data_IF_011408861982
#
_entry.id   IF_011408861982
#
_cell.length_a   1.000
_cell.length_b   1.000
_cell.length_c   1.000
_cell.angle_alpha   90.00
_cell.angle_beta   90.00
_cell.angle_gamma   90.00
#
_symmetry.space_group_name_H-M   'P 1'
#
loop_
_entity.id
_entity.type
_entity.pdbx_description
1 polymer ?
#
# COMPACT_ATOMS: atom_id res chain seq x y z
N UNK A 1 4.84 -22.38 5.73
CA UNK A 1 4.86 -20.93 6.19
C UNK A 1 4.75 -21.08 7.73
N UNK A 2 5.20 -20.27 8.33
CA UNK A 2 5.20 -19.20 9.92
C UNK A 2 5.14 -18.04 10.32
N UNK A 3 4.21 -17.47 10.62
CA UNK A 3 4.15 -16.03 11.13
C UNK A 3 4.18 -15.89 12.42
N UNK A 4 5.26 -14.85 13.11
CA UNK A 4 5.54 -14.42 14.75
C UNK A 4 5.31 -13.50 14.77
N UNK A 5 4.58 -12.62 15.55
CA UNK A 5 4.41 -11.22 16.25
C UNK A 5 5.81 -11.29 17.31
N UNK A 6 6.65 -10.53 16.88
CA UNK A 6 7.54 -10.24 17.84
C UNK A 6 7.45 -8.71 18.46
N UNK A 7 7.40 -7.90 18.19
CA UNK A 7 7.17 -6.62 18.90
C UNK A 7 5.40 -5.86 18.46
N UNK A 8 5.11 -4.88 19.50
CA UNK A 8 4.49 -3.59 19.03
C UNK A 8 4.84 -2.64 19.85
N UNK A 9 4.63 -1.39 18.87
CA UNK A 9 4.97 -0.40 18.97
C UNK A 9 3.05 0.55 19.11
N UNK A 10 2.95 1.16 19.97
CA UNK A 10 2.11 2.42 19.70
C UNK A 10 2.86 3.21 19.58
N UNK A 11 2.54 4.23 18.30
CA UNK A 11 2.81 5.48 18.11
C UNK A 11 2.30 6.23 18.09
N UNK A 12 2.37 7.08 19.18
CA UNK A 12 1.34 8.63 19.29
C UNK A 12 1.33 9.38 18.24
N UNK A 13 0.67 9.84 17.57
CA UNK A 13 0.22 11.11 16.52
C UNK A 13 1.05 10.72 15.15
N UNK A 14 0.76 9.92 14.96
CA UNK A 14 0.60 8.97 13.53
C UNK A 14 -0.82 8.96 13.14
N UNK A 15 -0.67 9.82 11.72
CA UNK A 15 -2.03 10.24 11.11
C UNK A 15 -2.67 8.73 10.77
N UNK A 16 -4.14 8.32 10.75
CA UNK A 16 -4.95 7.08 10.15
C UNK A 16 -4.74 7.22 8.91
N UNK A 17 -4.64 5.72 8.25
CA UNK A 17 -4.33 5.67 6.81
C UNK A 17 -3.23 5.98 5.85
N UNK A 18 -1.76 6.18 6.74
CA UNK A 18 -0.70 6.45 6.56
C UNK A 18 -0.42 5.32 5.62
N UNK A 19 0.35 5.37 4.17
CA UNK A 19 1.47 4.24 3.61
C UNK A 19 3.04 4.53 4.56
N UNK A 20 3.31 3.14 4.64
CA UNK A 20 4.43 3.44 5.19
C UNK A 20 5.49 2.41 4.19
N UNK A 21 6.89 2.99 3.95
CA UNK A 21 7.46 2.37 2.94
C UNK A 21 9.01 2.28 4.31
N UNK A 22 9.88 1.39 3.52
CA UNK A 22 11.70 1.33 4.33
C UNK A 22 12.30 0.81 3.76
N UNK A 23 13.02 2.22 3.25
CA UNK A 23 14.50 2.47 3.00
C UNK A 23 15.87 2.50 3.22
N UNK A 24 16.94 2.21 3.19
CA UNK A 24 17.57 2.12 3.80
C UNK A 24 17.81 3.05 5.70
N UNK A 25 17.25 1.85 6.12
CA UNK A 25 17.34 2.08 7.15
C UNK A 25 16.44 3.80 8.04
N UNK A 26 15.33 3.64 7.48
CA UNK A 26 14.79 5.35 7.21
C UNK A 26 13.20 4.46 6.88
N UNK A 27 12.36 4.86 7.84
CA UNK A 27 10.94 4.59 7.55
C UNK A 27 10.53 6.07 6.86
N UNK A 28 9.49 5.86 5.46
CA UNK A 28 8.89 6.73 5.56
C UNK A 28 7.29 6.73 5.05
N UNK A 29 6.53 7.98 5.79
CA UNK A 29 5.41 8.13 5.82
C UNK A 29 4.65 8.87 5.37
N UNK A 30 3.20 8.24 4.46
CA UNK A 30 2.81 9.65 3.64
C UNK A 30 1.09 9.32 3.87
N UNK A 31 0.49 10.29 4.64
CA UNK A 31 -0.59 10.24 4.88
C UNK A 31 -1.32 10.38 3.45
N UNK A 32 -2.90 9.64 3.73
CA UNK A 32 -3.59 10.06 2.81
C UNK A 32 -4.74 11.40 2.58
N UNK A 33 -4.49 12.00 3.76
CA UNK A 33 -4.97 13.93 3.75
C UNK A 33 -3.54 14.79 3.92
N UNK A 34 -2.33 14.11 3.28
CA UNK A 34 -0.90 14.51 3.77
C UNK A 34 -0.51 15.22 2.67
N UNK A 35 -0.09 16.78 2.92
CA UNK A 35 0.65 17.76 2.61
C UNK A 35 2.04 17.51 2.44
N UNK A 36 2.02 16.30 3.65
CA UNK A 36 3.97 16.29 4.09
C UNK A 36 4.25 14.52 4.17
N UNK A 37 5.18 14.53 3.76
CA UNK A 37 6.00 13.26 3.80
C UNK A 37 6.35 13.09 5.07
N UNK A 38 6.68 12.63 5.59
CA UNK A 38 7.50 12.34 7.44
C UNK A 38 8.47 10.79 6.81
N UNK A 39 9.97 11.55 7.21
CA UNK A 39 11.28 10.62 7.55
C UNK A 39 11.39 10.40 9.13
N UNK A 40 11.18 9.09 9.42
CA UNK A 40 11.75 8.06 10.57
C UNK A 40 12.82 7.35 11.02
N UNK A 41 13.33 7.84 11.91
CA UNK A 41 14.36 6.49 12.49
C UNK A 41 13.83 5.36 12.49
N UNK A 42 14.53 4.06 12.80
CA UNK A 42 14.56 2.75 13.34
C UNK A 42 13.39 2.69 14.52
N UNK A 43 13.92 4.37 15.29
CA UNK A 43 13.48 4.46 16.67
C UNK A 43 11.79 5.22 16.83
N UNK A 44 11.13 5.57 15.27
CA UNK A 44 10.42 6.33 15.00
C UNK A 44 10.91 7.50 15.60
N UNK A 45 11.71 8.35 15.57
CA UNK A 45 12.13 9.50 15.97
C UNK A 45 12.15 10.15 14.54
N UNK A 46 11.61 11.44 14.32
CA UNK A 46 11.43 12.21 12.88
C UNK A 46 12.76 12.38 12.50
N UNK A 47 13.43 12.45 11.59
CA UNK A 47 14.50 12.88 10.65
C UNK A 47 14.69 13.98 10.17
N UNK A 48 12.95 14.04 9.34
CA UNK A 48 12.54 15.49 8.63
C UNK A 48 11.03 15.44 8.27
N UNK A 49 10.67 16.60 7.51
CA UNK A 49 9.07 16.89 7.30
C UNK A 49 9.65 17.11 5.98
N UNK A 50 8.37 16.87 4.80
CA UNK A 50 8.99 17.21 3.49
C UNK A 50 7.42 17.77 2.78
N UNK A 51 7.31 18.70 2.25
CA UNK A 51 5.68 19.27 1.60
C UNK A 51 6.26 18.02 0.22
N UNK A 52 4.94 17.78 0.34
CA UNK A 52 4.50 16.61 -0.85
C UNK A 52 3.78 17.83 -2.14
N UNK A 53 2.64 18.91 -1.75
CA UNK A 53 2.17 19.45 -2.04
C UNK A 53 2.78 21.00 -2.33
N UNK A 54 3.33 21.54 -3.31
CA UNK A 54 3.07 22.92 -3.14
C UNK A 54 3.14 24.35 -2.84
N UNK A 55 3.33 25.33 -2.60
CA UNK A 55 2.54 26.49 -2.33
C UNK A 55 1.36 26.97 -2.74
N UNK A 56 1.31 26.83 -3.89
CA UNK A 56 0.35 27.32 -4.69
C UNK A 56 -0.71 26.01 -5.65
N UNK A 57 -0.07 24.96 -4.61
CA UNK A 57 -1.48 24.13 -4.90
C UNK A 57 -2.48 24.60 -3.97
N UNK A 58 -3.93 24.47 -4.70
CA UNK A 58 -5.43 25.00 -4.28
C UNK A 58 -4.58 24.63 -2.31
N UNK A 59 -4.75 25.24 -1.69
CA UNK A 59 -4.96 24.78 -0.23
C UNK A 59 -6.15 23.57 -0.35
N UNK A 60 -5.80 22.41 0.22
CA UNK A 60 -6.66 21.47 0.63
C UNK A 60 -7.49 21.86 1.56
N UNK A 61 -9.09 22.28 0.69
CA UNK A 61 -10.28 23.15 1.50
C UNK A 61 -10.50 22.17 2.86
N UNK A 62 -10.57 22.77 3.47
CA UNK A 62 -11.10 21.69 5.00
C UNK A 62 -12.52 20.66 4.32
N UNK A 63 -12.01 19.64 4.24
CA UNK A 63 -12.83 18.37 3.95
C UNK A 63 -12.67 17.83 2.20
N UNK A 64 -11.73 18.53 1.84
CA UNK A 64 -10.79 17.82 0.73
C UNK A 64 -9.74 17.04 0.86
N UNK A 65 -9.16 15.93 0.37
CA UNK A 65 -8.35 15.04 0.41
C UNK A 65 -7.50 14.99 -0.36
N UNK A 66 -5.97 14.66 -0.09
CA UNK A 66 -4.74 14.58 -0.98
C UNK A 66 -4.69 13.04 -2.08
N UNK A 67 -5.89 12.40 -1.29
CA UNK A 67 -5.86 10.84 -1.82
C UNK A 67 -4.33 10.26 -2.25
N UNK A 68 -3.05 10.07 -1.71
CA UNK A 68 -2.15 10.11 -1.60
C UNK A 68 -2.69 8.42 -0.95
N UNK A 69 -3.31 7.37 -1.64
CA UNK A 69 -3.35 6.06 -1.19
C UNK A 69 -2.36 5.13 -1.46
N UNK A 70 -1.85 5.26 -2.65
CA UNK A 70 -0.23 4.26 -2.79
C UNK A 70 1.05 4.77 -2.66
N UNK A 71 2.04 4.06 -1.85
CA UNK A 71 3.36 4.69 -2.21
C UNK A 71 4.01 3.49 -2.26
N UNK A 72 5.22 3.59 -3.16
CA UNK A 72 6.25 2.72 -3.05
C UNK A 72 7.77 3.38 -3.74
N UNK A 73 8.84 2.42 -3.34
CA UNK A 73 9.98 2.41 -3.57
C UNK A 73 10.04 2.19 -5.07
N UNK A 74 10.98 2.96 -6.06
CA UNK A 74 11.07 2.88 -7.54
C UNK A 74 12.86 3.00 -7.67
N UNK A 75 13.11 2.54 -8.24
CA UNK A 75 14.92 2.92 -9.17
C UNK A 75 14.90 3.45 -10.22
N UNK A 76 15.24 5.00 -10.35
CA UNK A 76 14.89 6.02 -11.86
C UNK A 76 15.93 6.45 -11.82
N UNK A 77 17.02 5.64 -12.75
CA UNK A 77 18.82 6.20 -13.32
C UNK A 77 19.63 5.96 -12.10
N UNK A 78 19.10 5.02 -11.53
CA UNK A 78 20.31 4.06 -10.24
C UNK A 78 19.64 5.05 -8.86
N UNK A 79 18.52 5.91 -8.97
CA UNK A 79 18.50 7.00 -7.64
C UNK A 79 17.06 6.49 -7.30
N UNK A 80 16.82 6.08 -6.28
CA UNK A 80 15.97 5.47 -5.06
C UNK A 80 15.09 6.51 -4.93
N UNK A 81 13.61 6.39 -5.91
CA UNK A 81 12.77 7.20 -5.14
C UNK A 81 11.63 7.06 -4.46
N UNK A 82 10.96 7.49 -3.35
CA UNK A 82 9.39 7.23 -3.02
C UNK A 82 8.45 7.57 -4.05
N UNK A 83 8.16 7.38 -4.86
CA UNK A 83 6.55 7.03 -5.42
C UNK A 83 5.45 6.98 -5.17
N UNK A 84 4.87 8.48 -4.61
CA UNK A 84 3.00 8.96 -4.51
C UNK A 84 2.60 9.08 -5.16
N UNK A 85 1.31 8.42 -5.49
CA UNK A 85 0.37 7.89 -6.22
C UNK A 85 -0.95 8.57 -5.13
N UNK A 86 -1.75 10.03 -5.96
CA UNK A 86 -3.01 10.26 -5.61
C UNK A 86 -4.14 9.74 -7.02
N UNK A 87 -4.80 9.38 -6.90
CA UNK A 87 -5.69 9.17 -7.72
C UNK A 87 -7.47 9.22 -7.57
N UNK A 88 -7.40 10.52 -6.77
CA UNK A 88 -8.72 11.14 -6.28
C UNK A 88 -9.98 11.38 -7.07
N UNK A 89 -10.91 10.59 -6.95
CA UNK A 89 -12.41 9.91 -7.36
C UNK A 89 -12.99 11.55 -7.91
N UNK A 90 -12.66 12.12 -6.27
CA UNK A 90 -13.56 13.36 -6.61
C UNK A 90 -12.69 14.98 -7.30
N UNK A 91 -11.72 15.20 -6.57
CA UNK A 91 -11.00 16.67 -6.78
C UNK A 91 -10.40 16.94 -7.80
N UNK A 92 -9.62 16.29 -8.82
CA UNK A 92 -8.73 16.54 -9.99
C UNK A 92 -7.34 16.07 -9.54
N UNK A 93 -6.49 15.14 -8.28
CA UNK A 93 -5.51 15.25 -8.01
C UNK A 93 -5.05 13.90 -8.76
N UNK A 94 -4.97 13.62 -10.00
CA UNK A 94 -4.12 12.61 -10.43
C UNK A 94 -2.76 12.91 -10.06
N UNK A 95 -2.19 12.73 -9.67
CA UNK A 95 -0.44 13.32 -9.38
C UNK A 95 0.04 11.84 -9.15
N UNK A 96 1.38 11.81 -9.79
CA UNK A 96 2.50 10.93 -9.34
C UNK A 96 3.87 11.87 -8.79
N UNK A 97 4.46 11.65 -7.65
CA UNK A 97 5.17 12.56 -7.18
C UNK A 97 6.46 11.31 -6.73
N UNK A 98 7.47 11.54 -8.00
CA UNK A 98 8.91 11.19 -7.28
C UNK A 98 9.85 12.19 -6.48
N UNK A 99 9.79 11.67 -4.80
CA UNK A 99 10.55 12.18 -3.97
C UNK A 99 11.73 11.62 -4.09
N UNK A 100 13.20 12.07 -4.51
CA UNK A 100 14.64 11.36 -4.18
C UNK A 100 14.87 11.60 -2.94
N UNK A 101 15.24 10.10 -2.55
CA UNK A 101 15.51 9.53 -0.95
C UNK A 101 17.09 10.10 -0.68
N UNK A 102 17.64 10.88 -1.37
CA UNK A 102 19.46 11.24 -0.98
C UNK A 102 18.81 12.33 -0.66
N UNK A 103 18.30 13.53 -1.25
CA UNK A 103 17.79 14.74 -1.46
C UNK A 103 16.89 15.21 -1.35
N UNK A 104 15.76 14.85 -0.89
CA UNK A 104 14.10 14.97 -0.98
C UNK A 104 13.46 16.00 -2.29
N UNK A 105 14.64 16.39 -3.44
CA UNK A 105 14.12 17.02 -4.20
C UNK A 105 12.93 15.93 -5.01
N UNK A 106 11.66 16.51 -5.43
CA UNK A 106 10.42 16.52 -6.35
C UNK A 106 10.35 16.57 -7.37
N UNK A 107 9.52 15.71 -8.19
CA UNK A 107 9.33 15.80 -9.46
C UNK A 107 7.64 15.59 -9.66
N UNK A 108 6.75 16.29 -9.90
CA UNK A 108 5.22 15.99 -9.94
C UNK A 108 4.54 15.64 -11.24
N UNK A 109 4.04 15.02 -11.50
CA UNK A 109 3.52 14.10 -13.24
C UNK A 109 1.77 14.23 -13.09
N UNK A 110 1.62 15.47 -13.75
CA UNK A 110 -0.18 14.93 -13.97
C UNK A 110 -0.25 13.34 -14.81
N UNK A 111 -0.62 12.41 -14.04
CA UNK A 111 -1.30 11.57 -14.59
C UNK A 111 -2.91 11.08 -14.72
N UNK A 112 -3.31 12.34 -15.02
CA UNK A 112 -4.80 12.00 -15.47
C UNK A 112 -5.35 11.31 -17.42
N UNK A 113 -4.27 11.21 -18.22
CA UNK A 113 -4.42 10.17 -19.38
C UNK A 113 -4.32 8.84 -18.92
N UNK A 114 -3.26 8.14 -17.87
CA UNK A 114 -3.42 7.12 -17.38
C UNK A 114 -4.47 6.88 -16.29
N UNK A 115 -4.77 7.68 -16.09
CA UNK A 115 -6.04 7.56 -14.95
C UNK A 115 -7.52 7.79 -15.78
N UNK A 116 -7.24 7.88 -16.85
CA UNK A 116 -8.37 8.23 -17.66
C UNK A 116 -8.61 6.78 -18.60
N UNK A 117 -7.58 6.06 -19.16
CA UNK A 117 -7.43 5.29 -19.62
C UNK A 117 -7.81 3.91 -17.98
N UNK A 118 -7.15 4.08 -17.02
CA UNK A 118 -7.87 3.07 -16.65
C UNK A 118 -9.22 3.10 -15.84
N UNK A 119 -9.62 4.17 -15.44
CA UNK A 119 -11.15 4.34 -15.62
C UNK A 119 -12.24 3.24 -16.74
N UNK A 120 -11.34 3.86 -17.84
CA UNK A 120 -12.06 3.26 -19.21
C UNK A 120 -11.67 1.37 -18.94
N UNK A 121 -10.82 1.19 -18.29
CA UNK A 121 -10.51 -0.70 -18.50
C UNK A 121 -11.27 -0.92 -17.51
N UNK A 122 -11.20 -0.58 -16.23
CA UNK A 122 -11.48 -1.62 -14.81
C UNK A 122 -12.89 -0.95 -14.50
N UNK A 123 -13.44 0.36 -15.02
CA UNK A 123 -14.35 0.82 -14.07
C UNK A 123 -14.43 1.68 -13.13
N UNK A 124 -15.05 1.41 -11.96
CA UNK A 124 -14.98 2.24 -10.43
C UNK A 124 -13.51 0.86 -10.15
N UNK A 125 -12.46 1.84 -9.40
CA UNK A 125 -11.48 1.54 -9.10
C UNK A 125 -11.15 2.37 -7.79
N UNK A 126 -10.30 1.48 -6.57
CA UNK A 126 -10.36 2.49 -5.46
C UNK A 126 -8.70 1.52 -5.06
N UNK A 127 -7.83 2.53 -5.05
CA UNK A 127 -6.07 1.74 -5.22
C UNK A 127 -5.50 2.83 -3.66
N UNK A 128 -5.42 1.53 -3.16
CA UNK A 128 -4.76 1.31 -1.52
C UNK A 128 -3.65 1.08 -1.64
N UNK A 129 -2.56 0.74 -2.29
CA UNK A 129 -1.35 0.41 -2.56
C UNK A 129 -0.49 -0.07 -3.33
N UNK A 130 0.63 -0.16 -4.00
CA UNK A 130 1.44 0.05 -4.98
C UNK A 130 2.65 -0.95 -4.14
N UNK A 131 3.17 -1.70 -5.13
CA UNK A 131 4.48 -2.43 -4.97
C UNK A 131 5.08 -2.42 -6.53
N UNK A 132 6.81 -2.57 -6.38
CA UNK A 132 7.17 -2.64 -7.67
C UNK A 132 7.67 -4.66 -7.37
N UNK A 133 6.76 -5.24 -8.84
CA UNK A 133 7.53 -6.24 -8.91
C UNK A 133 8.49 -6.63 -10.40
N UNK A 134 9.55 -7.33 -10.39
CA UNK A 134 10.59 -7.25 -11.41
C UNK A 134 10.21 -6.03 -12.52
N UNK A 135 10.40 -4.65 -12.00
CA UNK A 135 10.43 -3.50 -12.89
C UNK A 135 9.05 -3.01 -13.21
N UNK A 136 7.71 -3.88 -12.94
CA UNK A 136 6.37 -3.88 -13.12
C UNK A 136 5.96 -2.57 -11.89
N UNK A 137 4.89 -1.70 -11.73
CA UNK A 137 4.44 -1.41 -11.00
C UNK A 137 2.58 -2.14 -10.96
N UNK A 138 3.10 -2.53 -9.64
CA UNK A 138 1.43 -3.22 -9.33
C UNK A 138 0.87 -2.50 -8.35
N UNK A 139 -0.45 -1.86 -8.62
CA UNK A 139 -1.32 -1.41 -7.99
C UNK A 139 -2.82 -2.44 -7.38
N UNK A 140 -2.83 -2.13 -6.00
CA UNK A 140 -3.80 -2.87 -5.27
C UNK A 140 -5.53 -2.23 -5.56
N UNK A 141 -6.16 -2.84 -6.46
CA UNK A 141 -7.45 -2.61 -6.70
C UNK A 141 -8.72 -2.60 -5.27
N UNK A 142 -8.46 -2.32 -4.09
CA UNK A 142 -9.33 -2.86 -3.28
C UNK A 142 -11.14 -2.51 -3.39
N UNK A 143 -11.64 -3.47 -3.15
CA UNK A 143 -12.82 -3.74 -3.39
C UNK A 143 -13.75 -2.55 -3.18
N UNK A 144 -14.90 -2.20 -3.38
CA UNK A 144 -15.89 -0.92 -3.32
C UNK A 144 -17.18 -1.38 -3.63
N UNK A 145 -18.43 -0.90 -2.97
CA UNK A 145 -19.57 -0.89 -2.88
C UNK A 145 -20.21 -1.32 -4.26
N UNK A 146 -19.83 -0.42 -5.22
CA UNK A 146 -20.37 -0.38 -6.74
C UNK A 146 -19.49 -1.29 -7.56
N UNK A 147 -18.38 -1.75 -6.88
CA UNK A 147 -17.38 -2.59 -8.06
C UNK A 147 -16.88 -3.44 -6.66
N UNK A 148 -17.08 -4.74 -6.81
CA UNK A 148 -16.71 -5.41 -5.19
C UNK A 148 -15.52 -6.45 -6.18
N UNK A 149 -14.57 -5.97 -6.94
CA UNK A 149 -13.26 -7.62 -7.03
C UNK A 149 -12.36 -6.43 -6.68
N UNK A 150 -11.82 -7.67 -5.80
CA UNK A 150 -10.17 -7.42 -5.38
C UNK A 150 -9.35 -7.73 -6.45
N UNK A 151 -8.75 -6.85 -6.91
CA UNK A 151 -7.58 -7.31 -8.16
C UNK A 151 -6.34 -6.03 -7.77
N UNK A 152 -5.37 -6.88 -8.67
CA UNK A 152 -4.90 -5.77 -8.74
C UNK A 152 -4.26 -5.38 -10.24
N UNK A 153 -3.86 -4.37 -10.49
CA UNK A 153 -3.63 -3.86 -11.85
C UNK A 153 -1.89 -3.76 -11.87
N UNK A 154 -1.54 -4.17 -12.97
CA UNK A 154 0.08 -4.53 -13.53
C UNK A 154 0.29 -3.44 -14.68
N UNK A 155 1.32 -2.40 -14.16
CA UNK A 155 1.50 -1.67 -15.19
C UNK A 155 2.96 -1.31 -15.70
N UNK A 156 3.46 -0.40 -16.07
CA UNK A 156 5.14 0.10 -16.60
C UNK A 156 5.04 1.03 -14.56
N UNK A 157 6.72 0.87 -14.51
CA UNK A 157 6.87 1.98 -13.04
C UNK A 157 7.04 2.90 -13.86
N UNK A 158 7.35 3.31 -14.69
CA UNK A 158 7.56 4.26 -15.25
C UNK A 158 6.04 5.10 -15.94
N UNK A 159 5.13 4.35 -16.27
CA UNK A 159 3.78 4.66 -16.95
C UNK A 159 3.62 6.24 -16.95
N UNK A 160 4.13 7.02 -15.60
CA UNK A 160 4.08 8.69 -15.79
C UNK A 160 4.56 9.29 -16.85
N UNK A 161 5.23 8.30 -17.41
CA UNK A 161 6.20 9.54 -18.25
C UNK A 161 5.42 9.12 -20.29
N UNK A 162 4.77 7.53 -19.95
CA UNK A 162 4.07 6.74 -21.01
C UNK A 162 2.62 6.72 -20.69
N UNK A 163 2.04 7.58 -20.58
CA UNK A 163 0.78 7.77 -19.98
C UNK A 163 -0.56 6.67 -20.98
N UNK A 164 -0.12 7.32 -22.39
CA UNK A 164 -0.84 6.47 -23.17
C UNK A 164 -0.36 4.87 -23.64
N UNK A 165 0.47 4.67 -23.53
CA UNK A 165 0.74 3.18 -23.96
C UNK A 165 1.15 2.52 -22.48
N UNK A 166 0.99 2.81 -21.80
CA UNK A 166 1.77 1.83 -20.12
C UNK A 166 0.60 0.61 -20.26
N UNK A 167 1.35 -0.64 -19.71
CA UNK A 167 0.28 -1.44 -20.35
C UNK A 167 -0.72 -1.32 -18.81
N UNK A 168 -1.66 -1.92 -19.08
CA UNK A 168 -3.01 -2.30 -17.91
C UNK A 168 -3.48 -3.34 -17.98
N UNK A 169 -3.20 -4.31 -17.38
CA UNK A 169 -3.80 -5.67 -17.26
C UNK A 169 -3.75 -6.34 -15.58
N UNK A 170 -5.08 -6.40 -15.63
CA UNK A 170 -5.77 -7.06 -14.16
C UNK A 170 -5.54 -8.16 -14.03
N UNK A 171 -5.59 -9.06 -12.16
CA UNK A 171 -4.89 -9.96 -11.71
C UNK A 171 -5.65 -10.42 -10.54
N UNK A 172 -6.93 -11.56 -10.41
CA UNK A 172 -7.69 -11.31 -9.88
C UNK A 172 -6.80 -12.38 -8.35
N UNK A 173 -7.34 -11.85 -7.50
CA UNK A 173 -7.03 -13.16 -6.12
C UNK A 173 -8.18 -13.96 -5.99
N UNK A 174 -7.48 -14.98 -5.04
CA UNK A 174 -8.40 -15.99 -4.59
C UNK A 174 -8.25 -15.53 -3.35
N UNK A 175 -9.05 -15.33 -2.58
CA UNK A 175 -9.04 -14.35 -1.06
C UNK A 175 -10.48 -14.98 -0.60
N UNK A 176 -10.46 -15.60 0.88
CA UNK A 176 -11.80 -16.09 1.25
C UNK A 176 -12.97 -14.81 1.23
N UNK A 177 -14.07 -15.42 0.92
CA UNK A 177 -15.22 -14.22 0.80
C UNK A 177 -15.88 -15.14 1.50
N UNK A 178 -16.97 -14.77 2.10
CA UNK A 178 -18.78 -15.44 2.98
C UNK A 178 -19.77 -14.56 2.22
N UNK A 179 -20.51 -14.64 2.40
CA UNK A 179 -22.04 -13.94 1.72
C UNK A 179 -21.93 -12.76 2.66
N UNK A 180 -21.26 -12.82 4.34
CA UNK A 180 -21.79 -11.72 5.28
C UNK A 180 -20.30 -10.94 5.77
N UNK A 181 -18.91 -11.36 4.69
CA UNK A 181 -17.72 -10.56 4.75
C UNK A 181 -16.93 -10.59 3.81
N UNK A 182 -16.34 -9.81 3.38
CA UNK A 182 -15.49 -9.83 2.66
C UNK A 182 -13.76 -9.48 2.51
N UNK A 183 -12.59 -9.80 1.86
CA UNK A 183 -12.06 -9.19 2.92
C UNK A 183 -11.04 -8.19 1.59
N UNK A 184 -10.81 -6.77 1.80
CA UNK A 184 -10.16 -6.08 0.96
C UNK A 184 -8.71 -6.11 0.59
N UNK A 185 -8.23 -5.60 0.04
CA UNK A 185 -6.65 -5.03 0.22
C UNK A 185 -6.50 -4.31 0.72
N UNK A 186 -5.32 -3.89 1.80
CA UNK A 186 -4.87 -2.80 2.11
C UNK A 186 -3.65 -2.33 1.80
N UNK A 187 -2.56 -3.36 1.92
CA UNK A 187 -1.25 -3.02 2.02
C UNK A 187 -0.40 -4.10 0.83
N UNK A 188 0.45 -3.34 0.10
CA UNK A 188 1.59 -4.28 -0.68
C UNK A 188 3.16 -3.98 -0.01
N UNK A 189 3.76 -5.48 -0.13
CA UNK A 189 5.16 -5.34 -0.05
C UNK A 189 5.77 -6.58 -1.06
N UNK A 190 6.53 -5.91 -1.66
CA UNK A 190 7.61 -6.94 -2.40
C UNK A 190 9.22 -7.33 -1.84
N UNK A 191 9.59 -9.13 -1.82
CA UNK A 191 10.85 -9.59 -1.49
C UNK A 191 10.94 -9.69 -2.88
N UNK A 192 12.04 -9.50 -3.36
CA UNK A 192 12.66 -9.83 -4.49
C UNK A 192 14.03 -10.87 -4.19
N UNK A 193 14.40 -11.03 -2.93
CA UNK A 193 15.29 -12.01 -2.18
C UNK A 193 14.64 -13.58 -2.62
N UNK A 194 12.97 -13.44 -2.00
CA UNK A 194 11.98 -14.29 -1.92
C UNK A 194 11.38 -14.72 -2.85
N UNK A 195 11.53 -13.99 -3.74
CA UNK A 195 10.22 -13.96 -5.06
C UNK A 195 8.83 -14.08 -4.15
N UNK A 196 8.71 -12.94 -3.21
CA UNK A 196 7.25 -13.36 -2.40
C UNK A 196 6.80 -11.88 -2.49
N UNK A 197 5.38 -12.14 -2.97
CA UNK A 197 4.34 -10.50 -2.59
C UNK A 197 3.89 -11.10 -1.31
N UNK A 198 4.04 -9.70 -0.35
CA UNK A 198 3.64 -9.80 1.51
C UNK A 198 2.06 -8.90 0.73
N UNK A 199 1.13 -9.35 1.34
CA UNK A 199 -0.28 -8.22 1.19
C UNK A 199 -0.80 -8.75 2.41
N UNK A 200 -1.45 -6.96 2.93
CA UNK A 200 -1.96 -6.89 4.33
C UNK A 200 -3.62 -6.80 3.36
N UNK A 201 -5.01 -7.70 4.23
CA UNK A 201 -6.25 -7.52 4.14
C UNK A 201 -6.84 -7.31 5.60
N UNK A 202 -7.98 -6.37 4.83
CA UNK A 202 -8.59 -5.92 5.90
C UNK A 202 -10.47 -6.84 5.77
N UNK A 203 -10.87 -7.43 6.80
CA UNK A 203 -12.68 -7.54 6.89
C UNK A 203 -13.49 -6.79 6.54
N UNK A 204 -14.24 -6.30 6.26
CA UNK A 204 -15.24 -5.75 5.83
C UNK A 204 -16.87 -6.20 5.91
N UNK A 205 -17.66 -5.79 6.24
CA UNK A 205 -18.91 -5.89 5.74
C UNK A 205 -19.66 -6.27 4.77
N UNK A 206 -19.86 -7.57 4.03
CA UNK A 206 -20.76 -7.65 2.94
C UNK A 206 -21.83 -6.33 2.54
N UNK A 207 -22.41 -5.88 3.21
CA UNK A 207 -23.42 -4.86 3.35
C UNK A 207 -23.02 -3.66 2.64
N UNK A 208 -23.65 -3.27 2.62
CA UNK A 208 -23.89 -1.30 2.04
C UNK A 208 -22.64 -0.66 2.61
N UNK A 209 -22.30 -0.82 3.49
CA UNK A 209 -21.50 0.38 4.48
C UNK A 209 -19.81 -0.56 4.63
N UNK A 210 -19.35 -1.64 3.99
CA UNK A 210 -18.20 -2.07 4.11
C UNK A 210 -17.46 -1.87 5.23
N UNK A 211 -18.10 -1.34 6.56
CA UNK A 211 -17.62 -1.23 7.76
C UNK A 211 -16.59 -2.35 8.24
N UNK A 212 -15.33 -1.94 8.82
CA UNK A 212 -13.95 -2.63 8.90
C UNK A 212 -14.98 -3.41 10.22
N UNK A 213 -14.58 -5.32 10.35
CA UNK A 213 -15.20 -5.80 11.49
C UNK A 213 -14.28 -5.94 12.03
N UNK A 214 -12.23 -5.51 12.10
CA UNK A 214 -11.95 -5.65 13.38
C UNK A 214 -11.08 -7.01 12.73
N UNK A 215 -10.57 -7.48 11.87
CA UNK A 215 -10.02 -8.81 11.66
C UNK A 215 -9.23 -8.30 10.78
N UNK A 216 -8.10 -8.81 10.60
CA UNK A 216 -6.82 -8.58 9.87
C UNK A 216 -5.56 -9.62 9.21
N UNK A 217 -5.59 -9.54 8.00
CA UNK A 217 -5.11 -10.72 7.71
C UNK A 217 -3.85 -10.22 6.72
N UNK A 218 -2.41 -11.65 7.28
CA UNK A 218 -1.35 -11.13 6.29
C UNK A 218 -1.83 -12.22 4.71
N UNK A 219 -1.24 -11.99 3.69
CA UNK A 219 -1.36 -13.27 3.11
C UNK A 219 0.39 -13.11 2.27
N UNK A 220 0.87 -14.47 2.04
CA UNK A 220 1.81 -14.60 1.20
C UNK A 220 1.56 -15.43 -0.16
N UNK A 221 2.07 -14.86 -1.53
CA UNK A 221 1.80 -15.32 -2.48
C UNK A 221 3.79 -15.22 -2.74
N UNK A 222 3.69 -16.84 -3.01
CA UNK A 222 5.41 -17.05 -3.50
C UNK A 222 5.46 -16.99 -5.26
N UNK A 223 6.51 -17.14 -5.76
CA UNK A 223 6.84 -16.92 -6.95
C UNK A 223 5.86 -15.55 -7.58
N UNK A 224 5.97 -14.61 -7.35
CA UNK A 224 4.77 -13.60 -7.22
C UNK A 224 5.20 -12.98 -8.94
N UNK A 225 6.29 -12.83 -8.79
CA UNK A 225 7.67 -12.65 -9.94
C UNK A 225 6.33 -13.03 -11.59
N UNK A 226 6.37 -14.25 -11.10
CA UNK A 226 6.05 -15.03 -12.86
C UNK A 226 4.61 -15.14 -12.27
N UNK A 227 3.60 -14.57 -11.34
CA UNK A 227 2.36 -14.85 -11.22
C UNK A 227 1.84 -13.03 -11.54
N UNK A 228 2.46 -12.24 -11.51
CA UNK A 228 1.91 -11.21 -12.12
C UNK A 228 1.59 -10.74 -13.67
N UNK A 229 1.76 -11.59 -14.72
CA UNK A 229 1.56 -12.14 -16.22
C UNK A 229 -0.14 -12.77 -16.06
N UNK A 230 -0.22 -13.57 -14.90
CA UNK A 230 -0.90 -14.56 -15.11
C UNK A 230 -2.57 -14.04 -14.72
N UNK A 231 -3.62 -14.18 -15.17
CA UNK A 231 -5.23 -13.82 -15.32
C UNK A 231 -5.61 -14.12 -13.42
N UNK A 232 -4.67 -15.21 -12.51
CA UNK A 232 -5.52 -15.12 -11.67
C UNK A 232 -3.70 -15.33 -10.72
N UNK A 233 -3.48 -14.81 -9.64
CA UNK A 233 -3.03 -15.31 -8.68
C UNK A 233 -3.12 -15.68 -7.19
N UNK A 234 -2.67 -17.16 -7.53
CA UNK A 234 -2.84 -18.10 -5.90
C UNK A 234 -2.26 -17.20 -4.80
N UNK A 235 -2.81 -17.38 -3.28
CA UNK A 235 -2.10 -17.43 -2.46
C UNK A 235 -1.87 -18.37 -1.73
N UNK A 236 -0.15 -18.76 -1.45
CA UNK A 236 0.61 -19.48 -0.84
C UNK A 236 -0.02 -19.84 0.38
N UNK A 237 -0.11 -18.64 1.42
CA UNK A 237 -0.46 -18.90 3.32
C UNK A 237 -1.23 -17.58 3.05
N UNK A 238 -2.04 -18.10 3.87
CA UNK A 238 -3.14 -16.98 4.61
C UNK A 238 -2.81 -16.82 6.08
N UNK A 239 -2.52 -15.50 6.93
CA UNK A 239 -2.56 -15.66 8.21
C UNK A 239 -3.82 -15.13 9.01
N UNK A 240 -5.02 -15.11 9.38
CA UNK A 240 -5.67 -14.19 10.41
C UNK A 240 -4.99 -13.76 11.38
N UNK A 241 -4.85 -12.67 11.63
CA UNK A 241 -3.54 -12.01 12.94
C UNK A 241 -4.03 -12.39 14.12
N UNK A 242 -5.40 -12.49 13.98
CA UNK A 242 -6.59 -12.17 15.17
C UNK A 242 -5.94 -13.60 16.36
N UNK A 243 -6.19 -14.50 15.22
CA UNK A 243 -5.93 -16.36 15.66
C UNK A 243 -4.87 -16.51 16.56
N UNK A 244 -3.61 -15.37 16.06
CA UNK A 244 -1.88 -15.55 16.33
C UNK A 244 -1.64 -14.73 17.09
N UNK A 245 -2.33 -13.93 17.65
CA UNK A 245 -2.07 -13.18 19.44
C UNK A 245 -3.44 -12.06 19.04
N UNK A 246 -3.76 -12.06 20.45
CA UNK A 246 -4.45 -11.11 20.83
C UNK A 246 -3.95 -9.53 20.75
N UNK A 247 -3.18 -8.98 20.92
CA UNK A 247 -2.33 -8.26 20.50
C UNK A 247 -3.02 -7.46 18.89
N UNK A 248 -3.48 -8.20 18.05
CA UNK A 248 -4.06 -7.83 17.08
C UNK A 248 -5.40 -7.54 17.25
N UNK A 249 -6.00 -7.98 17.54
CA UNK A 249 -7.34 -7.81 18.36
C UNK A 249 -7.92 -6.58 18.26
N UNK A 250 -8.34 -6.01 17.61
CA UNK A 250 -9.29 -4.82 17.22
C UNK A 250 -8.89 -3.56 16.59
N UNK A 251 -7.16 -4.11 15.85
CA UNK A 251 -6.55 -3.34 15.05
C UNK A 251 -7.13 -3.92 13.40
N UNK A 252 -6.90 -2.50 13.00
CA UNK A 252 -6.92 -3.14 10.83
C UNK A 252 -5.39 -2.13 10.40
N UNK A 253 -4.95 -3.98 10.00
CA UNK A 253 -3.81 -3.21 9.24
C UNK A 253 -3.81 -2.75 7.84
N UNK A 254 -2.96 -1.48 7.91
CA UNK A 254 -3.22 -0.65 6.44
C UNK A 254 -2.26 -0.39 5.99
N UNK A 255 -1.15 -1.23 6.38
CA UNK A 255 0.03 -1.19 5.19
C UNK A 255 1.01 -2.06 6.06
N UNK A 256 1.77 -2.42 4.66
CA UNK A 256 3.00 -3.49 5.08
C UNK A 256 4.05 -3.12 4.82
N UNK A 257 5.53 -3.66 5.49
CA UNK A 257 6.95 -2.98 4.74
C UNK A 257 8.15 -3.78 5.14
N UNK A 258 8.74 -4.27 4.28
CA UNK A 258 9.95 -5.16 4.64
C UNK A 258 10.72 -4.72 4.87
N UNK A 259 11.11 -4.45 6.86
CA UNK A 259 11.85 -4.26 7.07
C UNK A 259 13.54 -4.71 6.98
N UNK A 260 13.58 -6.46 6.76
CA UNK A 260 14.92 -6.94 6.47
C UNK A 260 14.38 -8.16 5.89
N UNK A 261 14.88 -8.69 4.74
CA UNK A 261 14.70 -9.99 3.89
C UNK A 261 16.00 -10.99 4.21
N UNK A 262 15.83 -12.28 4.63
CA UNK A 262 17.30 -13.48 4.38
C UNK A 262 16.54 -14.25 3.35
N UNK A 263 16.93 -15.03 2.85
CA UNK A 263 16.39 -16.63 2.06
C UNK A 263 15.13 -17.22 3.01
N UNK A 264 14.38 -17.38 3.08
CA UNK A 264 13.14 -18.05 3.29
C UNK A 264 12.87 -17.15 4.34
N UNK A 265 12.81 -15.79 5.02
CA UNK A 265 12.73 -15.18 6.20
C UNK A 265 12.48 -13.65 5.76
N UNK A 266 11.36 -13.26 6.13
CA UNK A 266 10.93 -11.83 5.89
C UNK A 266 10.89 -11.32 7.33
N UNK A 267 11.08 -10.25 7.37
CA UNK A 267 10.92 -8.75 8.88
C UNK A 267 10.02 -7.70 8.57
N UNK A 268 8.71 -7.42 8.75
CA UNK A 268 8.18 -6.75 8.40
C UNK A 268 7.63 -5.68 9.20
N UNK A 269 7.25 -4.98 8.82
CA UNK A 269 6.50 -3.74 9.79
C UNK A 269 4.99 -4.00 9.26
N UNK A 270 4.05 -3.80 10.07
CA UNK A 270 2.68 -3.81 9.54
C UNK A 270 2.15 -2.75 10.49
N UNK A 271 1.58 -1.75 9.65
CA UNK A 271 1.10 -0.34 9.78
C UNK A 271 -0.72 -0.67 10.22
N UNK A 272 -0.53 0.22 11.37
CA UNK A 272 -2.37 -0.29 11.76
C UNK A 272 -3.74 0.99 12.77
N UNK A 273 -4.27 1.13 12.35
CA UNK A 273 -5.29 1.82 13.06
C UNK A 273 -6.09 0.97 13.96
N UNK A 274 -6.78 2.09 14.95
CA UNK A 274 -7.94 1.22 15.77
C UNK A 274 -8.89 1.89 15.68
N UNK A 275 -10.33 1.71 15.78
CA UNK A 275 -11.34 2.55 15.91
C UNK A 275 -11.48 3.67 17.03
N UNK A 276 -10.85 3.44 18.45
CA UNK A 276 -10.35 4.20 19.23
C UNK A 276 -9.19 5.82 18.42
N UNK A 277 -9.01 5.35 17.60
CA UNK A 277 -7.93 6.40 16.67
C UNK A 277 -6.40 6.40 17.03
N UNK A 278 -6.34 5.17 17.41
CA UNK A 278 -4.64 4.86 17.70
C UNK A 278 -3.81 4.19 16.72
N UNK A 279 -3.20 4.68 16.61
CA UNK A 279 -1.50 4.03 15.23
C UNK A 279 -0.85 3.26 16.51
N UNK A 280 -0.52 2.18 15.75
CA UNK A 280 0.17 1.22 16.25
C UNK A 280 1.14 0.39 14.99
N UNK A 281 2.61 0.23 15.51
CA UNK A 281 3.26 -0.88 14.34
C UNK A 281 3.63 -2.39 14.72
N UNK A 282 3.31 -3.46 14.27
CA UNK A 282 3.72 -4.30 14.30
C UNK A 282 4.94 -4.70 13.76
N UNK A 283 5.88 -5.02 14.06
CA UNK A 283 6.75 -5.90 13.98
C UNK A 283 6.47 -7.86 13.88
N UNK A 284 6.71 -8.15 12.35
CA UNK A 284 6.35 -9.59 12.47
C UNK A 284 7.28 -10.40 11.57
N UNK A 285 7.31 -11.88 11.73
CA UNK A 285 8.30 -12.73 10.90
C UNK A 285 7.52 -13.46 10.25
N UNK A 286 8.15 -13.28 8.86
CA UNK A 286 7.15 -14.40 8.40
C UNK A 286 8.47 -15.48 7.64
N UNK A 287 8.54 -16.76 8.27
CA UNK A 287 9.69 -17.80 7.67
C UNK A 287 8.92 -19.05 6.88
N UNK A 288 9.42 -19.56 5.79
CA UNK A 288 8.60 -21.14 5.32
C UNK A 288 8.90 -22.24 6.87
#
# INVERSE_FOLDING_TARGET
MKLKLLDYREVPDLPVGSNLEFFNETLYLVDDDASDMVAFNKKWQTLAIHKLLGHDDPQILPGSKSDFEATTIVVVNSIPRLLVLGFDIKDSHHKAILVNLDDYTKEEFDISEFYNRLKATVGVFNIESAAIVLGKLILCNRDHKTAPENHIIVTDADFYKNQANAEITTVSFDLPQTPNQVVGLSGLSYSYKNDWLVVTLLSESAGKDHTTTGDSYLAVIENASRKVVRKKMKVNSLFHLNDLSEGFVGYNMKSVCIRNEKSSRLKLYLLADNKAGKNGVFTVRVKE
#
